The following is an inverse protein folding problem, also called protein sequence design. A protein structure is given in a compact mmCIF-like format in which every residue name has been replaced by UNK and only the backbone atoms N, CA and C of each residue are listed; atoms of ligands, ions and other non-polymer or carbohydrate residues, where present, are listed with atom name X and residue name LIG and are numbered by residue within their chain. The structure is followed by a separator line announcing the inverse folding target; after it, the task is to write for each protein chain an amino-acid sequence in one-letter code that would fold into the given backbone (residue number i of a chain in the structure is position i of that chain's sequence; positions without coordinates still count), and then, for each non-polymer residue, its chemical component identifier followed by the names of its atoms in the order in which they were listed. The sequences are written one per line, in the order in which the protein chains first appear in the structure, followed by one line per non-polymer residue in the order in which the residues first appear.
data_IF_292946093014
#
_entry.id   IF_292946093014
#
_cell.length_a   1.000
_cell.length_b   1.000
_cell.length_c   1.000
_cell.angle_alpha   90.00
_cell.angle_beta   90.00
_cell.angle_gamma   90.00
#
_symmetry.space_group_name_H-M   'P 1'
#
loop_
_entity.id
_entity.type
_entity.pdbx_description
1 polymer ?
#
# COMPACT_ATOMS: atom_id res chain seq x y z
N UNK A 1 3.08 -16.01 -9.72
CA UNK A 1 2.25 -14.65 -10.97
C UNK A 1 1.30 -16.10 -10.61
N UNK A 2 -0.46 -15.21 -10.22
CA UNK A 2 -0.38 -14.03 -10.74
C UNK A 2 -1.96 -13.60 -9.89
N UNK A 3 -1.86 -12.90 -9.46
CA UNK A 3 -3.32 -11.94 -8.74
C UNK A 3 -4.65 -12.42 -8.81
N UNK A 4 -5.63 -11.88 -7.73
CA UNK A 4 -6.94 -11.86 -8.26
C UNK A 4 -7.51 -10.67 -9.03
N UNK A 5 -8.14 -10.65 -10.00
CA UNK A 5 -8.98 -9.42 -10.73
C UNK A 5 -10.27 -9.83 -10.50
N UNK A 6 -10.61 -9.31 -9.00
CA UNK A 6 -11.83 -9.56 -8.37
C UNK A 6 -12.50 -7.83 -7.90
N UNK A 7 -12.12 -7.43 -8.26
CA UNK A 7 -12.01 -5.71 -7.42
C UNK A 7 -12.22 -4.66 -8.80
N UNK A 8 -12.48 -5.07 -10.17
CA UNK A 8 -12.58 -4.43 -11.17
C UNK A 8 -14.28 -4.49 -12.06
N UNK A 9 -14.95 -4.38 -11.10
CA UNK A 9 -16.62 -4.56 -11.67
C UNK A 9 -17.32 -3.69 -10.58
N UNK A 10 -16.64 -3.08 -10.50
CA UNK A 10 -17.44 -1.38 -9.37
C UNK A 10 -16.98 -0.07 -10.17
N UNK A 11 -16.16 0.10 -10.82
CA UNK A 11 -16.00 1.52 -11.35
C UNK A 11 -16.39 2.21 -12.62
N UNK A 12 -16.92 1.62 -13.26
CA UNK A 12 -18.14 1.47 -14.65
C UNK A 12 -19.31 1.49 -14.68
N UNK A 13 -19.76 2.81 -14.15
CA UNK A 13 -21.47 3.46 -13.92
C UNK A 13 -21.17 4.91 -13.31
N UNK A 14 -20.33 6.02 -13.94
CA UNK A 14 -19.78 7.27 -12.78
C UNK A 14 -20.28 8.31 -14.08
N UNK A 15 -20.29 7.99 -15.21
CA UNK A 15 -20.94 8.77 -16.19
C UNK A 15 -21.83 9.74 -16.09
N UNK A 16 -22.81 9.62 -14.94
CA UNK A 16 -23.94 11.06 -14.61
C UNK A 16 -24.53 10.50 -13.27
N UNK A 17 -23.36 10.59 -12.18
CA UNK A 17 -23.32 10.40 -10.48
C UNK A 17 -22.75 11.88 -10.39
N UNK A 18 -23.91 13.01 -10.45
CA UNK A 18 -23.81 14.23 -10.10
C UNK A 18 -23.53 13.52 -8.59
N UNK A 19 -22.44 14.00 -8.42
CA UNK A 19 -21.61 14.29 -6.83
C UNK A 19 -22.60 14.48 -5.34
N UNK A 20 -22.39 13.73 -4.87
CA UNK A 20 -22.48 13.75 -3.11
C UNK A 20 -22.59 15.08 -3.10
N UNK A 21 -21.80 15.75 -3.11
CA UNK A 21 -22.01 17.02 -2.83
C UNK A 21 -23.18 17.94 -3.07
N UNK A 22 -22.58 18.44 -4.34
CA UNK A 22 -23.57 19.27 -5.45
C UNK A 22 -25.33 18.33 -5.20
N UNK A 23 -25.47 17.31 -4.83
CA UNK A 23 -27.00 17.13 -4.28
C UNK A 23 -27.51 17.45 -2.77
N UNK A 24 -26.13 17.06 -1.83
CA UNK A 24 -26.75 17.71 -0.51
C UNK A 24 -26.61 18.99 -0.72
N UNK A 25 -25.85 20.03 -1.52
CA UNK A 25 -26.15 21.48 -1.38
C UNK A 25 -26.81 22.40 -1.90
N UNK A 26 -27.77 21.97 -2.99
CA UNK A 26 -28.65 22.12 -3.85
C UNK A 26 -30.21 21.68 -2.54
N UNK A 27 -29.57 20.67 -2.03
CA UNK A 27 -31.18 20.26 -1.10
C UNK A 27 -31.58 20.85 0.09
N UNK A 28 -30.39 21.77 0.15
CA UNK A 28 -30.37 22.50 1.49
C UNK A 28 -30.10 24.07 1.59
N UNK A 29 -29.48 24.62 0.18
CA UNK A 29 -29.35 25.91 -0.12
C UNK A 29 -30.67 25.87 -1.59
N UNK A 30 -31.49 25.41 -2.09
CA UNK A 30 -32.53 25.68 -2.97
C UNK A 30 -33.74 25.52 -2.40
N UNK A 31 -34.98 26.31 -2.53
CA UNK A 31 -36.01 26.38 -1.81
C UNK A 31 -36.85 25.54 -3.58
N UNK A 32 -36.97 24.46 -3.55
CA UNK A 32 -37.64 23.73 -4.09
C UNK A 32 -39.10 24.34 -4.21
N UNK A 33 -40.03 25.33 -3.85
CA UNK A 33 -41.48 25.58 -4.08
C UNK A 33 -41.54 26.56 -4.67
N UNK A 34 -39.93 27.95 -4.32
CA UNK A 34 -40.24 28.93 -5.55
C UNK A 34 -39.40 28.69 -6.09
N UNK A 35 -38.62 27.07 -6.73
CA UNK A 35 -37.79 27.37 -7.62
C UNK A 35 -36.48 28.12 -7.63
N UNK A 36 -35.85 28.55 -6.37
CA UNK A 36 -34.75 29.59 -5.97
C UNK A 36 -33.82 29.13 -5.57
N UNK A 37 -32.74 29.90 -5.46
CA UNK A 37 -31.59 29.95 -4.58
C UNK A 37 -31.99 30.47 -3.21
N UNK A 38 -31.77 30.21 -2.65
CA UNK A 38 -31.86 30.96 -0.68
C UNK A 38 -31.11 31.87 -1.02
N UNK A 39 -30.06 32.30 -1.32
CA UNK A 39 -28.96 33.20 -1.56
C UNK A 39 -28.25 33.08 -3.42
N UNK A 40 -27.79 34.34 -3.44
CA UNK A 40 -27.07 34.54 -4.74
C UNK A 40 -25.73 33.32 -5.05
N UNK A 41 -25.20 33.98 -3.37
CA UNK A 41 -24.00 33.21 -3.06
C UNK A 41 -23.50 31.55 -3.27
N UNK A 42 -25.26 31.12 -2.65
CA UNK A 42 -25.33 29.51 -3.16
C UNK A 42 -25.35 29.18 -4.29
N UNK A 43 -25.53 30.02 -4.99
CA UNK A 43 -25.94 29.58 -6.52
C UNK A 43 -24.39 29.78 -6.89
N UNK A 44 -23.58 30.28 -6.76
CA UNK A 44 -22.03 30.71 -7.22
C UNK A 44 -21.43 29.42 -6.47
N UNK A 45 -21.56 29.47 -5.14
CA UNK A 45 -21.11 27.69 -4.62
C UNK A 45 -21.46 26.88 -5.24
N UNK A 46 -22.76 26.38 -5.61
CA UNK A 46 -22.87 25.19 -6.52
C UNK A 46 -22.32 24.76 -7.91
N UNK A 47 -22.20 26.05 -8.35
CA UNK A 47 -21.89 25.91 -9.75
C UNK A 47 -20.17 25.69 -9.87
N UNK A 48 -19.40 26.44 -8.38
CA UNK A 48 -18.27 26.22 -8.27
C UNK A 48 -18.35 24.48 -7.99
N UNK A 49 -19.28 24.01 -7.39
CA UNK A 49 -18.95 22.73 -6.95
C UNK A 49 -19.19 21.75 -8.12
N UNK A 50 -19.94 21.82 -8.72
CA UNK A 50 -19.84 20.91 -10.34
C UNK A 50 -18.47 21.64 -11.69
N UNK A 51 -18.33 23.03 -11.28
CA UNK A 51 -17.53 23.39 -12.23
C UNK A 51 -15.60 21.90 -11.78
N UNK A 52 -15.64 22.56 -10.71
CA UNK A 52 -14.26 21.29 -10.12
C UNK A 52 -14.73 19.96 -10.67
N UNK A 53 -15.40 19.27 -10.16
CA UNK A 53 -16.25 17.98 -10.92
C UNK A 53 -15.61 17.67 -12.42
N UNK A 54 -16.39 18.51 -13.19
CA UNK A 54 -15.93 18.63 -14.42
C UNK A 54 -14.58 18.82 -14.72
N UNK A 55 -13.82 19.34 -14.61
CA UNK A 55 -12.35 19.86 -14.57
C UNK A 55 -11.43 18.24 -14.27
N UNK A 56 -11.85 17.71 -12.81
CA UNK A 56 -11.78 16.49 -12.45
C UNK A 56 -11.30 15.43 -13.50
N UNK A 57 -13.02 15.01 -14.01
CA UNK A 57 -13.34 14.07 -15.32
C UNK A 57 -12.71 14.33 -16.12
N UNK A 58 -12.04 15.38 -16.66
CA UNK A 58 -11.58 15.36 -18.08
C UNK A 58 -10.11 14.98 -17.89
N UNK A 59 -9.28 14.56 -16.97
CA UNK A 59 -7.82 14.83 -16.53
C UNK A 59 -8.24 12.85 -16.20
N UNK A 60 -7.85 12.56 -17.72
CA UNK A 60 -7.49 11.13 -17.80
C UNK A 60 -6.36 10.39 -17.44
N UNK A 61 -6.90 9.22 -16.60
CA UNK A 61 -5.88 8.83 -15.79
C UNK A 61 -5.75 9.42 -14.25
N UNK A 62 -6.28 10.59 -14.01
CA UNK A 62 -6.10 10.58 -12.72
C UNK A 62 -7.27 9.94 -11.63
N UNK A 63 -6.71 10.22 -10.04
CA UNK A 63 -7.36 9.27 -9.48
C UNK A 63 -8.92 10.40 -9.01
N UNK A 64 -9.79 10.11 -9.42
CA UNK A 64 -11.24 11.03 -9.06
C UNK A 64 -10.93 11.66 -7.70
N UNK A 65 -11.37 13.01 -8.16
CA UNK A 65 -11.36 13.84 -6.62
C UNK A 65 -12.41 13.14 -5.48
N UNK A 66 -11.78 12.86 -4.25
CA UNK A 66 -12.43 12.64 -3.37
C UNK A 66 -14.05 13.70 -3.07
N UNK A 67 -14.81 13.29 -2.06
CA UNK A 67 -15.75 14.58 -1.63
C UNK A 67 -15.26 15.08 -0.58
N UNK A 68 -14.79 14.31 0.06
CA UNK A 68 -13.43 15.27 0.99
C UNK A 68 -12.71 16.59 0.59
N UNK A 69 -11.94 16.44 -0.59
CA UNK A 69 -11.12 16.84 -1.51
C UNK A 69 -11.84 18.02 -2.25
N UNK A 70 -12.98 17.77 -2.63
CA UNK A 70 -13.66 18.56 -3.50
C UNK A 70 -14.25 19.83 -2.49
N UNK A 71 -15.32 19.32 -1.20
CA UNK A 71 -15.46 20.16 -0.23
C UNK A 71 -13.94 21.34 0.37
N UNK A 72 -13.17 20.87 0.69
CA UNK A 72 -12.09 21.57 1.07
C UNK A 72 -11.39 22.49 -0.04
N UNK A 73 -11.98 22.54 -1.51
CA UNK A 73 -11.72 22.99 -2.90
C UNK A 73 -12.37 24.25 -2.48
N UNK A 74 -13.58 24.15 -2.32
CA UNK A 74 -14.82 24.70 -3.01
C UNK A 74 -15.50 25.46 -1.15
N UNK A 75 -15.05 25.26 -0.07
CA UNK A 75 -15.41 25.65 1.40
C UNK A 75 -13.72 26.24 1.94
N UNK A 76 -12.82 25.90 1.84
CA UNK A 76 -11.54 26.03 2.02
C UNK A 76 -11.21 25.07 3.56
N UNK A 77 -10.15 25.00 4.07
CA UNK A 77 -10.23 24.12 5.10
C UNK A 77 -10.73 24.77 6.23
N UNK A 78 -11.53 24.06 6.82
CA UNK A 78 -12.22 24.63 8.09
C UNK A 78 -11.32 24.31 9.10
N UNK A 79 -11.08 24.69 9.65
CA UNK A 79 -10.48 24.71 11.48
C UNK A 79 -11.14 23.58 12.09
N UNK A 80 -11.45 22.69 12.97
CA UNK A 80 -12.75 22.33 14.14
C UNK A 80 -13.91 21.61 13.75
N UNK A 81 -13.76 20.99 12.08
CA UNK A 81 -14.87 19.86 11.68
C UNK A 81 -14.57 18.67 12.12
N UNK A 82 -13.77 18.36 11.78
CA UNK A 82 -12.57 16.73 11.87
C UNK A 82 -12.66 17.13 13.41
N UNK A 83 -12.67 17.96 14.28
CA UNK A 83 -12.97 18.52 15.42
C UNK A 83 -14.19 17.80 16.69
N UNK A 84 -15.34 17.80 15.80
CA UNK A 84 -16.54 17.00 16.56
C UNK A 84 -16.56 15.80 16.60
N UNK A 85 -15.66 14.50 16.26
CA UNK A 85 -15.77 13.00 16.84
C UNK A 85 -14.60 12.97 18.25
N UNK A 86 -15.07 14.28 19.25
CA UNK A 86 -14.11 14.15 20.37
C UNK A 86 -13.22 14.19 20.21
N UNK A 87 -12.23 14.65 19.14
CA UNK A 87 -11.25 15.05 19.11
C UNK A 87 -10.23 16.19 19.64
N UNK A 88 -11.70 17.04 20.30
CA UNK A 88 -10.79 18.12 20.84
C UNK A 88 -9.87 17.61 21.88
N UNK A 89 -8.56 17.75 22.10
CA UNK A 89 -7.47 18.08 23.60
C UNK A 89 -8.67 18.55 24.03
N UNK A 90 -9.25 18.14 24.96
CA UNK A 90 -10.14 18.24 26.44
C UNK A 90 -9.35 18.71 26.69
N UNK A 91 -8.57 19.76 27.25
CA UNK A 91 -8.00 20.77 28.42
C UNK A 91 -8.97 21.13 29.65
N UNK A 92 -9.74 19.91 29.74
CA UNK A 92 -10.87 19.60 31.24
C UNK A 92 -11.25 18.52 31.52
N UNK A 93 -10.88 18.48 32.46
CA UNK A 93 -10.49 16.81 33.16
C UNK A 93 -9.86 15.60 33.12
N UNK A 94 -8.80 15.83 33.05
CA UNK A 94 -7.66 14.85 33.66
C UNK A 94 -8.55 13.91 34.61
N UNK A 95 -9.07 12.49 34.28
CA UNK A 95 -9.48 11.66 35.01
C UNK A 95 -8.15 11.19 35.08
N UNK A 96 -7.43 11.20 36.19
CA UNK A 96 -5.99 10.36 36.62
C UNK A 96 -6.40 8.90 36.60
N UNK A 97 -7.28 8.40 35.79
CA UNK A 97 -7.27 6.69 35.79
C UNK A 97 -7.48 6.30 34.16
N UNK A 98 -7.88 7.49 33.46
CA UNK A 98 -7.85 7.37 32.00
C UNK A 98 -6.26 7.38 31.46
N UNK A 99 -5.61 8.76 32.50
CA UNK A 99 -4.15 8.90 31.90
C UNK A 99 -3.26 7.81 32.01
N UNK A 100 -3.73 6.99 33.22
CA UNK A 100 -2.62 5.75 33.46
C UNK A 100 -2.96 4.68 32.86
N UNK A 101 -4.39 4.30 32.39
CA UNK A 101 -4.77 3.60 31.20
C UNK A 101 -4.07 4.01 30.11
N UNK A 102 -3.91 5.12 29.46
CA UNK A 102 -3.41 4.97 28.39
C UNK A 102 -1.96 4.73 28.06
N UNK A 103 -1.70 5.44 29.24
CA UNK A 103 0.54 4.95 29.26
C UNK A 103 0.50 3.38 29.56
N UNK A 104 -0.21 2.62 30.54
CA UNK A 104 0.14 1.06 30.34
C UNK A 104 -0.60 0.96 28.82
N UNK A 105 -1.28 0.87 28.28
CA UNK A 105 -1.18 0.45 26.81
C UNK A 105 -0.14 1.16 25.73
N UNK A 106 0.28 2.25 26.12
CA UNK A 106 1.51 2.74 25.41
C UNK A 106 2.57 1.85 25.80
N UNK A 107 2.67 1.51 26.85
CA UNK A 107 4.00 0.85 26.90
C UNK A 107 3.61 -0.65 26.45
N UNK A 108 2.71 -1.27 26.54
CA UNK A 108 2.68 -2.61 26.32
C UNK A 108 2.90 -2.49 24.70
N UNK A 109 2.34 -1.76 23.92
CA UNK A 109 2.64 -1.47 22.45
C UNK A 109 3.77 -1.27 22.16
N UNK A 110 4.29 -0.42 23.07
CA UNK A 110 6.15 -0.51 22.58
C UNK A 110 6.80 -1.68 23.04
N UNK A 111 6.63 -2.42 24.47
CA UNK A 111 6.77 -3.55 24.50
C UNK A 111 6.78 -4.88 23.31
N UNK A 112 5.48 -4.66 22.66
CA UNK A 112 5.22 -5.73 21.90
C UNK A 112 6.37 -5.42 20.40
N UNK A 113 6.57 -4.04 20.23
CA UNK A 113 7.27 -4.06 19.11
C UNK A 113 9.08 -3.88 19.05
N UNK A 114 9.52 -3.75 20.40
CA UNK A 114 10.42 -4.80 20.29
C UNK A 114 10.39 -5.63 20.39
N UNK A 115 9.66 -6.57 20.85
CA UNK A 115 9.77 -8.15 21.27
C UNK A 115 9.60 -8.57 19.40
N UNK A 116 8.75 -8.01 18.46
CA UNK A 116 8.86 -8.26 16.89
C UNK A 116 9.91 -7.78 16.61
N UNK A 117 10.57 -6.66 17.10
CA UNK A 117 11.86 -6.17 16.38
C UNK A 117 12.92 -7.62 16.96
N UNK A 118 13.66 -7.86 17.79
CA UNK A 118 14.64 -8.50 18.59
C UNK A 118 14.08 -10.10 17.45
N UNK A 119 13.20 -10.33 17.59
CA UNK A 119 12.37 -11.81 16.68
C UNK A 119 12.39 -11.57 14.92
N UNK A 120 12.39 -10.11 14.15
CA UNK A 120 13.05 -10.09 13.17
C UNK A 120 14.53 -10.27 13.28
N UNK A 121 15.38 -9.54 13.87
CA UNK A 121 16.60 -9.36 13.88
C UNK A 121 17.55 -11.06 14.11
N UNK A 122 16.51 -11.61 15.53
CA UNK A 122 17.17 -13.38 15.17
C UNK A 122 16.52 -14.00 13.42
N UNK A 123 15.66 -13.70 13.19
CA UNK A 123 15.26 -14.15 11.53
C UNK A 123 16.41 -14.00 11.01
N UNK A 124 16.45 -12.91 10.70
CA UNK A 124 17.49 -12.19 9.45
C UNK A 124 18.79 -13.02 10.01
N UNK A 125 19.63 -13.07 11.15
CA UNK A 125 20.77 -13.09 11.72
C UNK A 125 20.95 -15.54 11.15
N UNK A 126 19.45 -15.65 11.19
CA UNK A 126 19.30 -17.11 10.85
C UNK A 126 19.29 -17.32 9.48
N UNK A 127 19.07 -16.62 8.60
CA UNK A 127 19.20 -16.41 7.30
C UNK A 127 20.03 -16.28 6.58
N UNK A 128 20.96 -15.36 7.14
CA UNK A 128 22.13 -15.10 6.76
C UNK A 128 23.05 -15.77 7.04
N UNK A 129 22.85 -16.66 8.29
CA UNK A 129 23.95 -17.87 8.43
C UNK A 129 23.35 -19.20 7.55
N UNK A 130 22.35 -19.61 6.97
CA UNK A 130 22.01 -20.18 5.92
C UNK A 130 22.73 -19.86 4.77
N UNK A 131 22.53 -18.82 4.24
CA UNK A 131 22.79 -18.02 3.14
C UNK A 131 24.65 -18.92 2.78
N UNK A 132 25.05 -17.97 3.91
CA UNK A 132 26.46 -18.52 3.87
C UNK A 132 26.58 -20.07 3.96
N UNK A 133 25.89 -21.07 4.48
CA UNK A 133 25.76 -22.65 4.25
C UNK A 133 25.68 -23.03 3.05
N UNK A 134 24.74 -22.18 2.69
CA UNK A 134 24.33 -22.51 0.89
C UNK A 134 25.72 -21.99 -0.23
N UNK A 135 26.49 -21.19 0.01
CA UNK A 135 27.44 -20.54 -0.26
C UNK A 135 28.81 -21.53 -0.50
N UNK A 136 29.21 -22.18 0.81
CA UNK A 136 29.93 -23.02 0.67
C UNK A 136 29.48 -24.41 0.31
N UNK A 137 28.24 -24.96 0.45
CA UNK A 137 28.33 -26.41 -0.04
C UNK A 137 28.01 -25.73 -2.00
N UNK A 138 27.91 -24.77 -2.44
CA UNK A 138 27.64 -24.74 -3.81
C UNK A 138 29.09 -24.44 -4.55
N UNK A 139 30.13 -23.75 -3.38
CA UNK A 139 31.18 -23.62 -3.75
C UNK A 139 32.48 -25.76 -3.95
N UNK A 140 31.39 -25.90 -2.84
CA UNK A 140 32.09 -27.42 -2.39
C UNK A 140 32.07 -28.46 -3.97
N UNK A 141 30.22 -27.96 -4.78
CA UNK A 141 29.77 -28.68 -5.66
C UNK A 141 30.34 -28.33 -7.01
N UNK A 142 30.88 -27.28 -6.98
CA UNK A 142 31.68 -26.63 -8.48
C UNK A 142 32.65 -27.36 -8.13
N UNK A 143 33.52 -27.22 -7.02
CA UNK A 143 34.73 -28.50 -7.35
C UNK A 143 35.16 -29.71 -7.61
N UNK A 144 34.11 -30.49 -7.43
CA UNK A 144 33.53 -31.17 -7.57
C UNK A 144 32.88 -32.17 -9.19
N UNK A 145 32.20 -30.96 -9.53
CA UNK A 145 31.78 -30.75 -11.23
C UNK A 145 33.20 -30.96 -11.73
N UNK A 146 33.68 -29.88 -11.30
CA UNK A 146 35.42 -29.57 -12.39
C UNK A 146 36.12 -30.74 -12.18
N UNK A 147 36.62 -31.44 -10.62
CA UNK A 147 37.11 -32.91 -10.71
C UNK A 147 36.48 -34.24 -11.57
N UNK A 148 35.30 -34.00 -11.53
CA UNK A 148 34.48 -35.23 -12.40
C UNK A 148 34.90 -35.09 -13.86
N UNK A 149 34.84 -33.54 -14.41
CA UNK A 149 35.20 -33.58 -15.54
C UNK A 149 37.11 -34.19 -16.02
N UNK A 150 37.43 -33.97 -15.52
CA UNK A 150 38.81 -34.12 -15.45
C UNK A 150 39.35 -35.26 -15.51
N UNK A 151 38.53 -36.19 -14.39
CA UNK A 151 38.19 -37.15 -14.69
C UNK A 151 38.10 -37.85 -15.73
N UNK A 152 36.92 -37.23 -16.59
CA UNK A 152 36.24 -37.84 -17.42
C UNK A 152 37.17 -37.66 -18.67
N UNK A 153 37.65 -36.65 -19.15
CA UNK A 153 38.90 -36.36 -20.34
C UNK A 153 40.15 -37.24 -20.00
N UNK A 154 40.47 -37.41 -18.35
CA UNK A 154 41.23 -38.76 -18.46
C UNK A 154 40.96 -40.09 -19.08
N UNK A 155 39.80 -40.15 -18.76
CA UNK A 155 39.00 -41.48 -18.66
C UNK A 155 39.45 -41.83 -20.47
N UNK A 156 38.74 -40.73 -21.43
CA UNK A 156 38.40 -40.52 -22.69
C UNK A 156 39.88 -40.63 -23.45
N UNK A 157 41.09 -39.84 -22.97
CA UNK A 157 42.49 -40.43 -23.64
C UNK A 157 43.09 -41.74 -23.01
N UNK A 158 42.75 -41.99 -22.04
CA UNK A 158 43.42 -43.29 -21.63
C UNK A 158 42.41 -44.63 -22.89
N UNK A 159 40.83 -44.27 -22.81
CA UNK A 159 40.37 -45.19 -23.78
C UNK A 159 40.74 -44.98 -25.22
N UNK A 160 41.14 -43.80 -25.87
CA UNK A 160 41.78 -43.46 -26.87
C UNK A 160 43.27 -44.44 -27.36
N UNK A 161 44.10 -43.82 -26.25
CA UNK A 161 45.50 -44.92 -26.31
C UNK A 161 45.45 -46.43 -26.63
N UNK A 162 44.32 -47.09 -25.70
CA UNK A 162 44.50 -48.20 -25.86
C UNK A 162 43.66 -48.95 -27.28
N UNK A 163 42.52 -48.32 -28.00
CA UNK A 163 42.32 -48.72 -28.54
C UNK A 163 43.31 -48.60 -29.96
N UNK A 164 44.19 -47.49 -30.01
CA UNK A 164 45.26 -47.43 -30.44
C UNK A 164 46.18 -48.30 -30.33
N UNK A 165 46.54 -48.69 -29.42
CA UNK A 165 47.18 -50.23 -28.90
C UNK A 165 46.92 -51.41 -29.64
N UNK A 166 45.39 -51.68 -30.22
CA UNK A 166 44.52 -52.95 -30.77
C UNK A 166 43.92 -53.37 -29.44
N UNK A 167 44.17 -52.63 -28.21
CA UNK A 167 43.00 -53.43 -27.03
C UNK A 167 41.30 -53.00 -27.85
N UNK A 168 40.58 -53.98 -28.41
CA UNK A 168 38.99 -53.88 -28.18
C UNK A 168 38.51 -54.56 -27.80
N UNK A 169 37.72 -53.73 -26.89
CA UNK A 169 36.65 -54.19 -25.40
C UNK A 169 35.20 -53.51 -26.40
#
# INVERSE_FOLDING_TARGET
MTLPVRVATAMQESLGVVSALAKVYKSTHFNRDTNEWITPESEVIHDKIEQIEVEQNLQNGAIPITQEELSIKVFGRRSGYVTGLGLRSSSSSRSIVGHVNNIKYVTQLEQKVQEQADQIQEQADQIQEQAKGIEAANNKIHELVEAKEEQGRTLASVMEYLKHQGYTG
#
